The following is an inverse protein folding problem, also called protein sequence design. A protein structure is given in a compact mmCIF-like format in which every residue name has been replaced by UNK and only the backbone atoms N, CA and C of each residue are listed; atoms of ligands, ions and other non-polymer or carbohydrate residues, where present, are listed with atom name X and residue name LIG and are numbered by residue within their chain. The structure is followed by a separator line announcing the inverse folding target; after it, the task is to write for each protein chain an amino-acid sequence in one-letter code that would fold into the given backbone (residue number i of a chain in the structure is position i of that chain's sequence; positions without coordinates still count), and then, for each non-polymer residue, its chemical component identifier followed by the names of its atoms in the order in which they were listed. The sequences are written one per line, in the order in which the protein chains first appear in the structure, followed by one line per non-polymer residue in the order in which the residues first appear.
data_IF_382149472254
#
_entry.id   IF_382149472254
#
_cell.length_a   1.000
_cell.length_b   1.000
_cell.length_c   1.000
_cell.angle_alpha   90.00
_cell.angle_beta   90.00
_cell.angle_gamma   90.00
#
_symmetry.space_group_name_H-M   'P 1'
#
loop_
_entity.id
_entity.type
_entity.pdbx_description
1 polymer ?
#
# COMPACT_ATOMS: atom_id res chain seq x y z
N UNK A 1 12.31 1.00 -4.87
CA UNK A 1 13.05 0.00 -5.68
C UNK A 1 12.17 0.78 -7.10
N UNK A 2 13.10 0.85 -7.77
CA UNK A 2 13.03 1.32 -9.72
C UNK A 2 13.68 0.51 -10.58
N UNK A 3 12.63 -0.04 -11.13
CA UNK A 3 13.08 -1.02 -12.30
C UNK A 3 12.77 0.06 -13.87
N UNK A 4 14.14 0.57 -14.18
CA UNK A 4 14.28 1.43 -15.63
C UNK A 4 14.26 0.26 -16.67
N UNK A 5 13.24 1.09 -17.76
CA UNK A 5 14.00 0.39 -19.12
C UNK A 5 14.86 1.19 -19.73
N UNK A 6 15.04 1.34 -21.08
CA UNK A 6 16.53 1.97 -21.86
C UNK A 6 15.76 3.63 -22.06
N UNK A 7 15.14 3.44 -21.63
CA UNK A 7 14.03 5.53 -21.75
C UNK A 7 14.44 5.51 -20.29
N UNK A 8 15.32 5.62 -19.43
CA UNK A 8 15.24 5.87 -18.28
C UNK A 8 15.33 7.02 -17.86
N UNK A 9 15.58 7.69 -16.29
CA UNK A 9 15.72 9.10 -16.36
C UNK A 9 16.76 9.17 -15.69
N UNK A 10 17.98 10.05 -16.38
CA UNK A 10 19.49 10.48 -15.86
C UNK A 10 19.35 10.45 -14.44
N UNK A 11 18.38 11.76 -13.97
CA UNK A 11 18.14 12.52 -13.25
C UNK A 11 16.96 12.61 -12.43
N UNK A 12 16.68 12.00 -10.93
CA UNK A 12 15.53 12.17 -10.74
C UNK A 12 15.29 12.29 -8.87
N UNK A 13 14.08 12.42 -8.59
CA UNK A 13 13.80 13.14 -7.13
C UNK A 13 13.08 11.54 -6.75
N UNK A 14 12.53 11.26 -5.60
CA UNK A 14 11.90 10.61 -5.08
C UNK A 14 11.18 11.69 -4.11
N UNK A 15 9.55 12.21 -4.16
CA UNK A 15 8.97 12.75 -3.33
C UNK A 15 8.05 12.27 -2.69
N UNK A 16 7.93 12.74 -1.35
CA UNK A 16 6.51 12.75 -0.87
C UNK A 16 5.42 13.58 -0.39
N UNK A 17 4.37 13.54 -0.54
CA UNK A 17 2.92 14.09 0.55
C UNK A 17 2.80 13.57 1.79
N UNK A 18 2.07 13.98 2.25
CA UNK A 18 1.10 13.66 3.85
C UNK A 18 -0.32 14.38 4.25
N UNK A 19 -0.54 15.17 2.86
CA UNK A 19 -1.86 16.00 2.33
C UNK A 19 -2.61 15.12 1.85
N UNK A 20 -3.84 15.46 2.33
CA UNK A 20 -4.91 14.21 1.59
C UNK A 20 -5.46 14.84 0.10
N UNK A 21 -4.99 15.68 -0.56
CA UNK A 21 -4.62 16.17 -2.30
C UNK A 21 -3.26 16.63 -1.95
N UNK A 22 -2.67 15.68 -2.78
CA UNK A 22 -0.96 15.85 -2.68
C UNK A 22 -0.48 16.75 -3.38
N UNK A 23 -1.09 18.40 -3.46
CA UNK A 23 -0.48 19.33 -3.96
C UNK A 23 0.56 19.42 -3.82
N UNK A 24 0.93 20.13 -2.75
CA UNK A 24 2.59 20.14 -2.27
C UNK A 24 3.50 18.57 -1.92
N UNK A 25 4.44 18.86 -2.72
CA UNK A 25 5.56 17.44 -2.37
C UNK A 25 6.85 18.12 -2.15
N UNK A 26 7.09 17.09 -0.87
CA UNK A 26 8.80 17.26 -0.33
C UNK A 26 9.48 16.26 -0.95
N UNK A 27 10.84 17.17 -1.28
CA UNK A 27 11.84 16.31 -1.94
C UNK A 27 12.21 15.10 -0.38
N UNK A 28 12.48 13.53 -0.72
CA UNK A 28 12.90 12.37 0.32
C UNK A 28 14.14 12.46 0.03
N UNK A 29 14.50 12.01 -1.57
CA UNK A 29 15.69 11.58 -2.14
C UNK A 29 15.77 12.03 -3.60
N UNK A 30 17.23 12.10 -3.52
CA UNK A 30 17.67 12.62 -5.29
C UNK A 30 18.58 11.37 -5.38
N UNK A 31 18.37 11.16 -6.81
CA UNK A 31 19.04 10.29 -7.02
C UNK A 31 19.42 9.96 -8.69
N UNK A 32 20.64 9.44 -9.28
CA UNK A 32 20.88 9.09 -10.58
C UNK A 32 20.56 7.90 -11.09
N UNK A 33 19.65 7.93 -12.55
CA UNK A 33 18.83 6.63 -12.63
C UNK A 33 19.85 5.93 -13.91
N UNK A 34 19.53 5.01 -14.31
CA UNK A 34 20.37 4.05 -15.33
C UNK A 34 19.44 2.71 -15.37
N UNK A 35 19.79 2.51 -16.78
CA UNK A 35 18.88 1.21 -16.97
C UNK A 35 18.41 -0.21 -15.73
N UNK A 36 17.66 -0.60 -15.98
CA UNK A 36 17.62 -2.14 -14.89
C UNK A 36 17.31 -1.63 -13.29
N UNK A 37 17.74 -2.07 -12.25
CA UNK A 37 16.83 -1.83 -11.09
C UNK A 37 17.91 -0.73 -10.27
N UNK A 38 17.29 0.26 -9.62
CA UNK A 38 17.90 1.31 -9.05
C UNK A 38 16.99 1.03 -7.55
N UNK A 39 17.98 1.21 -6.33
CA UNK A 39 17.09 0.57 -4.96
C UNK A 39 18.18 2.09 -3.83
N UNK A 40 16.91 3.02 -3.87
CA UNK A 40 16.84 4.05 -2.93
C UNK A 40 16.47 3.80 -1.69
N UNK A 41 17.70 3.57 -0.94
CA UNK A 41 17.33 3.58 0.44
C UNK A 41 16.95 5.15 1.44
N UNK A 42 15.49 5.23 1.73
CA UNK A 42 15.09 6.33 2.13
C UNK A 42 16.05 7.02 4.10
N UNK A 43 15.42 7.75 4.60
CA UNK A 43 16.24 8.33 5.76
C UNK A 43 15.18 7.64 6.40
N UNK A 44 15.41 6.80 7.98
CA UNK A 44 14.90 6.10 9.01
C UNK A 44 13.35 7.35 9.02
N UNK A 45 12.13 7.35 9.50
CA UNK A 45 11.17 7.94 10.18
C UNK A 45 10.73 8.64 8.68
N UNK A 46 11.15 8.86 7.39
CA UNK A 46 10.15 8.70 6.51
C UNK A 46 9.17 8.81 6.08
N UNK A 47 7.85 10.04 6.67
CA UNK A 47 6.63 9.68 6.71
C UNK A 47 5.91 9.45 5.74
N UNK A 48 5.38 9.45 4.34
CA UNK A 48 5.12 9.66 3.70
C UNK A 48 3.49 9.09 2.90
N UNK A 49 2.14 9.35 2.85
CA UNK A 49 0.88 9.11 2.21
C UNK A 49 0.69 8.78 0.73
N UNK A 50 1.32 9.66 0.37
CA UNK A 50 1.57 9.48 -1.30
C UNK A 50 2.92 9.30 -1.53
N UNK A 51 3.36 8.93 -2.60
CA UNK A 51 4.62 9.14 -3.40
C UNK A 51 4.96 9.53 -4.61
N UNK A 52 5.73 10.15 -5.03
CA UNK A 52 5.65 10.37 -6.40
C UNK A 52 7.66 9.86 -6.99
N UNK A 53 7.39 9.31 -8.15
CA UNK A 53 9.41 9.50 -8.93
C UNK A 53 9.01 11.03 -9.87
N UNK A 54 9.77 12.10 -9.19
CA UNK A 54 9.63 13.46 -10.67
C UNK A 54 11.19 12.96 -11.27
N UNK A 55 11.06 13.00 -12.39
CA UNK A 55 11.77 12.87 -13.68
C UNK A 55 12.31 13.88 -13.57
N UNK A 56 14.01 14.48 -13.62
CA UNK A 56 13.80 15.46 -13.44
C UNK A 56 15.27 15.95 -15.02
N UNK A 57 15.74 14.78 -15.27
CA UNK A 57 16.73 14.88 -16.81
C UNK A 57 16.33 13.44 -17.22
N UNK A 58 15.92 13.58 -18.57
CA UNK A 58 15.87 12.29 -19.06
C UNK A 58 17.79 12.08 -20.08
N UNK A 59 17.36 10.75 -19.56
CA UNK A 59 19.21 10.06 -20.10
C UNK A 59 19.09 10.11 -21.79
N UNK A 60 17.94 10.24 -22.18
CA UNK A 60 17.28 9.61 -23.90
C UNK A 60 16.87 10.68 -24.56
N UNK A 61 16.13 10.41 -25.68
CA UNK A 61 15.74 11.33 -26.26
C UNK A 61 13.91 10.95 -26.23
N UNK A 62 13.91 9.86 -25.96
CA UNK A 62 12.62 9.10 -25.28
C UNK A 62 11.52 9.65 -24.34
N UNK A 63 10.80 9.21 -23.87
CA UNK A 63 9.76 9.82 -22.37
C UNK A 63 10.40 8.61 -21.38
N UNK A 64 9.87 9.38 -20.28
CA UNK A 64 10.90 7.96 -19.13
C UNK A 64 9.82 6.62 -18.81
N UNK A 65 10.53 5.56 -18.66
CA UNK A 65 9.77 4.56 -18.79
C UNK A 65 10.56 3.33 -17.48
N UNK A 66 9.49 2.74 -16.93
CA UNK A 66 9.90 2.00 -16.02
C UNK A 66 8.87 0.71 -16.05
N UNK A 67 9.75 -0.46 -15.89
CA UNK A 67 9.22 -1.93 -15.88
C UNK A 67 7.95 -1.97 -14.34
N UNK A 68 8.87 -1.30 -13.29
CA UNK A 68 8.20 -1.53 -11.82
C UNK A 68 8.71 -0.45 -11.36
N UNK A 69 8.12 0.14 -10.08
CA UNK A 69 8.02 0.68 -8.82
C UNK A 69 7.06 0.17 -7.66
N UNK A 70 8.02 -0.02 -6.97
CA UNK A 70 8.24 -0.92 -5.27
C UNK A 70 8.10 0.39 -4.45
N UNK A 71 7.60 0.74 -3.91
CA UNK A 71 7.99 1.39 -2.33
C UNK A 71 7.24 -0.08 -1.36
N UNK A 72 8.59 0.15 -0.06
CA UNK A 72 8.00 -0.97 1.17
C UNK A 72 8.27 0.29 1.85
N UNK A 73 7.23 -0.41 3.09
CA UNK A 73 6.81 0.35 4.20
C UNK A 73 7.87 0.14 5.46
N UNK A 74 8.43 0.44 6.78
CA UNK A 74 8.88 -0.68 8.13
C UNK A 74 7.22 -1.48 8.53
N UNK A 75 7.52 -2.38 8.33
CA UNK A 75 6.68 -2.89 9.29
C UNK A 75 5.71 -2.88 10.46
N UNK A 76 6.95 -2.05 11.16
CA UNK A 76 6.16 -1.83 12.52
C UNK A 76 5.54 -0.26 12.69
N UNK A 77 4.94 0.14 11.26
CA UNK A 77 4.33 1.42 11.69
C UNK A 77 2.89 0.98 11.51
N UNK A 78 2.47 1.50 12.43
CA UNK A 78 0.40 0.96 12.01
C UNK A 78 0.02 1.05 10.69
N UNK A 79 -0.11 0.56 9.53
CA UNK A 79 -1.26 0.76 8.64
C UNK A 79 -2.22 1.60 9.07
N UNK A 80 -2.68 2.54 8.57
CA UNK A 80 -3.99 3.35 8.96
C UNK A 80 -4.99 2.29 8.53
N UNK A 81 -5.75 1.58 9.38
CA UNK A 81 -6.83 0.75 9.69
C UNK A 81 -7.92 1.48 8.34
N UNK A 82 -8.39 0.74 7.42
CA UNK A 82 -9.38 1.08 6.40
C UNK A 82 -10.55 1.69 7.32
N UNK A 83 -10.82 3.22 6.84
CA UNK A 83 -12.12 3.54 7.07
C UNK A 83 -13.14 2.56 7.40
N UNK A 84 -13.39 2.04 9.30
CA UNK A 84 -14.33 1.32 9.66
C UNK A 84 -15.59 1.61 8.80
N UNK A 85 -16.69 1.08 8.17
CA UNK A 85 -17.97 1.68 8.53
C UNK A 85 -18.65 2.08 9.35
N UNK A 86 -19.22 3.16 9.58
CA UNK A 86 -19.99 3.79 10.47
C UNK A 86 -20.34 2.43 11.37
N UNK A 87 -19.20 2.06 12.57
CA UNK A 87 -20.35 0.96 14.06
C UNK A 87 -21.96 1.57 14.11
N UNK A 88 -22.73 0.89 14.22
CA UNK A 88 -24.25 1.26 15.12
C UNK A 88 -23.74 1.28 16.78
N UNK A 89 -23.57 2.78 16.97
CA UNK A 89 -23.86 2.30 18.43
C UNK A 89 -24.76 1.33 19.75
N UNK A 90 -24.22 0.31 19.45
CA UNK A 90 -25.29 -0.59 20.50
C UNK A 90 -24.90 0.16 22.04
N UNK A 91 -25.32 1.83 21.95
CA UNK A 91 -25.83 2.33 24.00
C UNK A 91 -26.22 0.60 24.33
N UNK A 92 -26.01 0.13 25.58
CA UNK A 92 -26.21 -1.15 26.14
C UNK A 92 -28.00 -0.67 26.23
N UNK A 93 -28.83 -1.77 25.99
CA UNK A 93 -29.78 -1.79 26.60
C UNK A 93 -29.75 -3.56 26.34
N UNK A 94 -29.51 -4.42 27.55
CA UNK A 94 -30.06 -5.83 27.80
C UNK A 94 -31.05 -6.15 27.76
N UNK A 95 -31.23 -6.75 26.15
CA UNK A 95 -32.53 -8.07 26.02
C UNK A 95 -32.28 -9.18 26.29
N UNK A 96 -32.67 -9.75 27.09
CA UNK A 96 -32.35 -11.78 26.75
C UNK A 96 -32.54 -11.80 25.78
N UNK A 97 -31.73 -12.95 25.54
CA UNK A 97 -32.39 -13.44 23.95
C UNK A 97 -32.96 -15.04 24.26
N UNK A 98 -33.82 -14.60 23.29
CA UNK A 98 -34.13 -16.14 23.16
C UNK A 98 -33.87 -16.90 22.15
N UNK A 99 -33.81 -18.23 23.47
CA UNK A 99 -32.98 -19.00 22.52
C UNK A 99 -33.28 -19.57 20.64
N UNK A 100 -33.35 -19.06 19.75
CA UNK A 100 -33.20 -19.95 18.39
C UNK A 100 -32.53 -20.65 18.14
N UNK A 101 -32.65 -22.19 18.35
CA UNK A 101 -32.54 -23.57 17.74
C UNK A 101 -32.02 -22.95 16.22
N UNK A 102 -30.68 -23.06 15.58
CA UNK A 102 -30.49 -23.75 14.29
C UNK A 102 -31.03 -24.61 13.82
N UNK A 103 -31.76 -24.28 12.94
CA UNK A 103 -32.37 -25.16 11.59
C UNK A 103 -31.14 -25.45 10.51
N UNK A 104 -30.55 -26.46 10.48
CA UNK A 104 -29.27 -26.39 9.23
C UNK A 104 -30.10 -27.30 8.01
N UNK A 105 -30.16 -26.38 6.76
CA UNK A 105 -30.94 -27.85 5.80
C UNK A 105 -29.32 -28.36 5.62
N UNK A 106 -29.84 -29.66 5.09
CA UNK A 106 -29.16 -31.25 5.05
C UNK A 106 -28.58 -30.95 3.71
N UNK A 107 -27.40 -31.00 3.43
CA UNK A 107 -26.40 -31.24 2.01
C UNK A 107 -26.10 -30.55 1.32
N UNK A 108 -24.69 -29.48 2.07
CA UNK A 108 -23.57 -29.33 1.43
C UNK A 108 -22.63 -28.92 2.52
N UNK A 109 -21.50 -29.88 1.97
CA UNK A 109 -20.49 -30.25 2.64
C UNK A 109 -19.25 -28.87 2.38
N UNK A 110 -18.71 -28.20 2.93
CA UNK A 110 -17.21 -27.20 2.81
C UNK A 110 -16.42 -28.17 3.33
N UNK A 111 -14.87 -28.21 2.70
CA UNK A 111 -14.28 -28.52 3.36
C UNK A 111 -13.38 -26.61 4.06
N UNK A 112 -13.27 -27.24 4.84
CA UNK A 112 -11.99 -26.34 5.34
C UNK A 112 -10.85 -26.90 5.61
N UNK A 113 -9.63 -26.09 5.24
CA UNK A 113 -8.23 -26.43 5.31
C UNK A 113 -7.62 -27.48 6.19
N UNK A 114 -8.03 -27.82 6.90
CA UNK A 114 -7.83 -28.67 8.14
C UNK A 114 -8.52 -29.93 8.00
N UNK A 115 -7.98 -30.78 6.92
CA UNK A 115 -8.60 -32.02 6.91
C UNK A 115 -8.51 -33.41 8.11
N UNK A 116 -9.69 -32.84 8.88
CA UNK A 116 -9.88 -33.80 10.21
C UNK A 116 -10.69 -33.45 10.53
N UNK A 117 -11.71 -34.42 11.38
CA UNK A 117 -13.32 -34.77 11.45
C UNK A 117 -13.20 -35.24 12.83
N UNK A 118 -13.97 -34.43 14.03
CA UNK A 118 -14.74 -34.95 15.16
C UNK A 118 -15.21 -33.89 14.86
#
# INVERSE_FOLDING_TARGET
EIRWEYAHAATYSIQGSNEEDPMNWTQIASETGREGLVITRLPRGTEARWVRMFGERRATNYGFSIWEFRVYADPTVPQPEPPQPPGRHATGLQMPMPSLIPIFPPNLRYLTRDNNFV
#
